data_IF_092915760410
#
_entry.id   IF_092915760410
#
_cell.length_a   1.000
_cell.length_b   1.000
_cell.length_c   1.000
_cell.angle_alpha   90.00
_cell.angle_beta   90.00
_cell.angle_gamma   90.00
#
_symmetry.space_group_name_H-M   'P 1'
#
loop_
_entity.id
_entity.type
_entity.pdbx_description
1 polymer ?
#
# COMPACT_ATOMS: atom_id res chain seq x y z
N UNK A 1 8.92 5.92 -44.84
CA UNK A 1 9.95 7.59 -44.55
C UNK A 1 10.35 7.82 -43.39
N UNK A 2 11.46 7.71 -43.15
CA UNK A 2 12.20 7.60 -41.20
C UNK A 2 11.64 9.20 -40.84
N UNK A 3 10.95 8.91 -40.29
CA UNK A 3 10.41 10.54 -39.46
C UNK A 3 11.21 11.39 -39.14
N UNK A 4 11.92 12.46 -39.43
CA UNK A 4 12.86 13.69 -38.86
C UNK A 4 12.14 14.83 -37.32
N UNK A 5 13.50 14.04 -36.69
CA UNK A 5 13.19 14.81 -35.33
C UNK A 5 13.10 15.97 -35.26
N UNK A 6 13.66 16.57 -35.75
CA UNK A 6 13.31 18.23 -35.96
C UNK A 6 11.68 18.67 -36.51
N UNK A 7 11.11 17.71 -37.32
CA UNK A 7 10.06 18.25 -38.01
C UNK A 7 9.04 17.89 -36.91
N UNK A 8 9.12 16.60 -35.97
CA UNK A 8 8.62 16.17 -34.63
C UNK A 8 8.23 17.38 -33.78
N UNK A 9 9.43 17.80 -33.24
CA UNK A 9 9.75 18.48 -32.32
C UNK A 9 9.05 20.39 -33.26
N UNK A 10 9.05 20.41 -34.44
CA UNK A 10 8.76 21.55 -35.04
C UNK A 10 9.49 22.92 -34.95
N UNK A 11 11.03 22.35 -35.29
CA UNK A 11 12.07 23.44 -34.96
C UNK A 11 12.97 23.08 -36.38
N UNK A 12 13.63 23.99 -36.77
CA UNK A 12 14.89 24.21 -37.85
C UNK A 12 15.94 22.80 -37.02
N UNK A 13 16.73 22.54 -38.17
CA UNK A 13 17.82 21.66 -38.56
C UNK A 13 18.87 22.65 -37.72
N UNK A 14 18.91 23.92 -37.30
CA UNK A 14 20.18 25.09 -37.07
C UNK A 14 19.54 25.27 -35.77
N UNK A 15 18.21 25.07 -35.07
CA UNK A 15 17.83 25.36 -34.00
C UNK A 15 18.83 25.17 -32.76
N UNK A 16 18.81 26.36 -31.20
CA UNK A 16 19.51 26.15 -30.54
C UNK A 16 19.10 25.35 -29.77
N UNK A 17 19.91 24.47 -28.66
CA UNK A 17 19.17 23.39 -27.60
C UNK A 17 18.09 24.29 -26.83
N UNK A 18 18.18 25.85 -26.80
CA UNK A 18 17.27 26.08 -25.87
C UNK A 18 15.74 26.53 -26.65
N UNK A 19 15.97 26.46 -27.77
CA UNK A 19 14.59 26.79 -28.64
C UNK A 19 14.29 25.48 -29.02
N UNK A 20 15.20 23.68 -28.93
CA UNK A 20 14.83 22.42 -29.04
C UNK A 20 14.25 22.51 -27.46
N UNK A 21 14.73 22.42 -26.57
CA UNK A 21 14.11 22.38 -25.54
C UNK A 21 12.48 23.29 -25.19
N UNK A 22 12.09 24.81 -25.52
CA UNK A 22 11.38 25.40 -25.87
C UNK A 22 10.13 24.65 -26.39
N UNK A 23 10.50 24.46 -27.41
CA UNK A 23 8.91 23.25 -28.16
C UNK A 23 9.22 22.30 -27.54
N UNK A 24 10.17 21.41 -27.55
CA UNK A 24 9.83 20.38 -26.30
C UNK A 24 8.59 20.26 -25.46
N UNK A 25 8.82 21.83 -24.75
CA UNK A 25 7.84 21.71 -23.33
C UNK A 25 6.72 22.28 -24.12
N UNK A 26 6.01 23.20 -25.11
CA UNK A 26 4.93 23.46 -25.07
C UNK A 26 4.45 22.42 -26.02
N UNK A 27 5.25 21.51 -26.64
CA UNK A 27 4.23 20.23 -27.31
C UNK A 27 3.98 19.57 -25.86
N UNK A 28 4.71 19.04 -25.36
CA UNK A 28 4.54 18.49 -23.66
C UNK A 28 3.11 18.39 -23.25
N UNK A 29 2.73 20.07 -22.96
CA UNK A 29 1.93 20.58 -22.81
C UNK A 29 0.58 20.74 -23.62
N UNK A 30 0.66 20.83 -25.29
CA UNK A 30 -0.31 20.56 -25.89
C UNK A 30 -0.73 19.01 -25.99
N UNK A 31 0.21 18.37 -25.62
CA UNK A 31 -0.38 17.02 -25.84
C UNK A 31 -0.10 15.97 -24.67
N UNK A 32 -0.35 16.62 -23.67
CA UNK A 32 -0.93 16.11 -22.46
C UNK A 32 -1.46 15.07 -22.04
N UNK A 33 -1.59 13.58 -21.11
CA UNK A 33 -2.71 12.58 -21.66
C UNK A 33 -4.00 13.60 -21.04
N UNK A 34 -4.07 14.43 -20.28
CA UNK A 34 -5.41 14.55 -19.24
C UNK A 34 -6.47 15.59 -20.11
N UNK A 35 -5.30 16.19 -21.31
CA UNK A 35 -6.33 17.30 -21.82
C UNK A 35 -6.83 16.01 -23.56
N UNK A 36 -6.09 14.99 -23.91
CA UNK A 36 -6.46 14.54 -25.16
C UNK A 36 -6.89 13.40 -25.24
N UNK A 37 -7.88 12.96 -23.60
CA UNK A 37 -8.67 11.40 -23.55
C UNK A 37 -8.05 10.26 -23.94
N UNK A 38 -6.42 9.97 -23.82
CA UNK A 38 -5.68 8.88 -23.43
C UNK A 38 -4.92 8.45 -25.03
N UNK A 39 -5.17 9.49 -25.70
CA UNK A 39 -4.16 9.24 -27.17
C UNK A 39 -2.98 9.72 -26.93
N UNK A 40 -2.17 8.56 -26.07
CA UNK A 40 -0.48 8.67 -25.85
C UNK A 40 0.46 8.30 -27.18
N UNK A 41 -0.40 8.71 -28.42
CA UNK A 41 0.87 8.14 -29.47
C UNK A 41 2.14 9.85 -30.04
N UNK A 42 1.15 10.83 -29.66
CA UNK A 42 2.08 11.91 -30.21
C UNK A 42 3.08 12.29 -29.40
N UNK A 43 2.57 11.74 -27.80
CA UNK A 43 3.80 12.49 -26.68
C UNK A 43 4.70 11.38 -26.96
N UNK A 44 4.62 10.54 -27.28
CA UNK A 44 5.49 9.62 -27.27
C UNK A 44 6.44 9.89 -28.36
N UNK A 45 6.32 10.00 -29.35
CA UNK A 45 6.69 10.71 -30.68
C UNK A 45 7.62 11.98 -30.62
N UNK A 46 7.45 12.63 -29.63
CA UNK A 46 7.48 14.19 -29.25
C UNK A 46 9.08 14.12 -27.68
N UNK A 47 8.55 12.96 -27.44
CA UNK A 47 9.43 12.26 -26.21
C UNK A 47 10.74 11.88 -26.90
N UNK A 48 10.71 11.18 -27.61
CA UNK A 48 11.64 10.59 -28.58
C UNK A 48 12.59 11.10 -29.58
N UNK A 49 11.96 12.22 -30.43
CA UNK A 49 12.62 13.24 -30.50
C UNK A 49 13.43 14.18 -29.97
N UNK A 50 12.90 14.51 -28.91
CA UNK A 50 13.22 15.04 -27.77
C UNK A 50 14.91 14.45 -27.12
N UNK A 51 14.58 13.09 -26.53
CA UNK A 51 15.48 12.51 -26.45
C UNK A 51 16.72 11.82 -27.29
N UNK A 52 16.54 12.46 -28.71
CA UNK A 52 17.72 12.50 -29.41
C UNK A 52 18.61 13.75 -29.76
N UNK A 53 17.62 14.36 -29.82
CA UNK A 53 18.22 16.21 -30.13
C UNK A 53 18.19 16.78 -29.32
N UNK A 54 17.62 16.39 -28.16
CA UNK A 54 17.76 17.41 -27.12
C UNK A 54 19.20 17.49 -26.22
N UNK A 55 19.89 16.91 -26.84
CA UNK A 55 21.11 16.43 -26.33
C UNK A 55 22.46 17.04 -27.08
N UNK A 56 23.34 17.59 -27.00
CA UNK A 56 24.23 18.20 -27.63
C UNK A 56 24.95 16.86 -28.80
N UNK A 57 25.55 15.84 -27.97
CA UNK A 57 26.01 14.74 -28.43
C UNK A 57 25.54 14.05 -29.10
N UNK A 58 24.24 13.37 -28.88
CA UNK A 58 23.04 12.62 -29.41
C UNK A 58 22.70 13.33 -30.63
N UNK A 59 22.89 14.71 -30.63
CA UNK A 59 22.30 15.41 -32.01
C UNK A 59 23.24 15.46 -32.80
N UNK A 60 24.52 15.93 -32.56
CA UNK A 60 25.53 15.82 -33.68
C UNK A 60 25.56 14.27 -34.29
N UNK A 61 25.71 12.99 -33.27
CA UNK A 61 25.32 11.39 -34.01
C UNK A 61 24.04 11.23 -34.62
N UNK A 62 23.07 11.61 -34.38
CA UNK A 62 21.75 11.86 -35.08
C UNK A 62 21.88 12.65 -36.74
N UNK A 63 23.08 13.61 -36.72
CA UNK A 63 23.19 15.02 -37.88
C UNK A 63 23.49 13.98 -38.51
N UNK A 64 24.88 13.41 -38.13
CA UNK A 64 25.90 12.45 -38.59
C UNK A 64 25.59 11.56 -39.47
N UNK A 65 24.36 10.83 -38.84
CA UNK A 65 23.76 9.30 -39.71
C UNK A 65 22.76 9.88 -40.76
N UNK A 66 22.02 11.23 -40.70
CA UNK A 66 21.20 11.81 -41.55
C UNK A 66 21.86 12.23 -42.89
N UNK A 67 23.26 12.51 -42.37
CA UNK A 67 23.99 12.90 -43.77
C UNK A 67 24.62 11.87 -44.44
N UNK A 68 24.64 10.59 -43.67
CA UNK A 68 25.74 9.81 -44.38
C UNK A 68 24.19 8.77 -45.05
N UNK A 69 23.16 9.10 -44.80
CA UNK A 69 22.29 8.41 -45.33
C UNK A 69 21.41 8.87 -46.89
N UNK A 70 22.53 9.42 -47.18
CA UNK A 70 22.38 10.23 -48.99
C UNK A 70 22.47 9.47 -49.75
N UNK A 71 23.90 8.63 -49.00
CA UNK A 71 24.66 7.75 -49.78
C UNK A 71 25.14 6.55 -49.37
N UNK A 72 24.19 5.66 -50.05
CA UNK A 72 24.29 3.74 -49.32
C UNK A 72 23.10 3.69 -48.72
N UNK A 73 22.24 2.96 -49.53
CA UNK A 73 21.16 2.04 -48.78
C UNK A 73 21.73 0.75 -48.14
N UNK A 74 20.82 0.58 -46.80
CA UNK A 74 20.69 -0.95 -46.56
C UNK A 74 21.44 -1.14 -44.67
N UNK A 75 20.46 -1.63 -44.52
CA UNK A 75 20.69 -2.84 -43.39
C UNK A 75 21.50 -2.26 -41.99
N UNK A 76 20.46 -2.14 -40.94
CA UNK A 76 21.12 -2.34 -39.40
C UNK A 76 20.50 -1.19 -38.47
N UNK A 77 19.42 -1.27 -38.23
CA UNK A 77 18.29 -0.90 -37.52
C UNK A 77 18.70 -1.87 -35.88
N UNK A 78 19.82 -2.34 -35.94
CA UNK A 78 19.70 -3.48 -34.92
C UNK A 78 21.08 -2.98 -33.54
N UNK A 79 20.82 -1.90 -32.73
CA UNK A 79 21.64 -1.99 -31.71
C UNK A 79 22.03 -0.87 -31.28
N UNK A 80 21.30 0.40 -31.72
CA UNK A 80 20.98 1.49 -30.79
C UNK A 80 20.00 0.91 -29.49
N UNK A 81 20.68 0.66 -28.26
CA UNK A 81 19.96 1.05 -26.23
C UNK A 81 19.73 2.11 -26.77
N UNK A 82 18.37 2.64 -26.77
CA UNK A 82 17.83 3.62 -26.67
C UNK A 82 17.72 3.38 -24.88
N UNK A 83 18.77 4.03 -24.52
CA UNK A 83 18.30 4.28 -22.76
C UNK A 83 17.10 5.23 -22.57
N UNK A 84 16.38 5.14 -23.18
CA UNK A 84 15.10 5.15 -23.06
C UNK A 84 15.24 6.41 -21.26
N UNK A 85 15.54 7.40 -21.20
CA UNK A 85 15.52 8.05 -20.00
C UNK A 85 14.63 7.56 -19.23
N UNK A 86 15.04 6.77 -18.24
CA UNK A 86 14.34 6.44 -17.59
C UNK A 86 12.96 7.63 -16.85
N UNK A 87 11.90 7.54 -17.31
CA UNK A 87 10.96 8.49 -16.50
C UNK A 87 10.89 7.86 -15.06
N UNK A 88 11.12 9.00 -13.83
CA UNK A 88 10.56 9.15 -12.47
C UNK A 88 9.61 8.31 -12.61
N UNK A 89 9.60 6.92 -11.79
CA UNK A 89 8.65 6.30 -11.67
C UNK A 89 8.26 5.59 -10.05
N UNK A 90 7.23 5.73 -10.07
CA UNK A 90 6.89 4.91 -8.38
C UNK A 90 7.54 3.49 -8.35
N UNK A 91 7.73 3.09 -7.08
CA UNK A 91 7.91 1.86 -6.41
C UNK A 91 7.09 1.52 -5.94
N UNK A 92 6.28 0.21 -5.91
CA UNK A 92 5.39 -0.62 -5.34
C UNK A 92 5.80 -1.30 -4.22
N UNK A 93 5.84 -1.28 -3.17
CA UNK A 93 6.06 -2.52 -2.25
C UNK A 93 5.07 -2.91 -1.01
N UNK A 94 4.87 -4.10 -0.51
CA UNK A 94 3.96 -3.95 0.73
C UNK A 94 4.73 -5.17 1.95
N UNK A 95 4.17 -4.49 2.83
CA UNK A 95 5.08 -5.20 4.18
C UNK A 95 4.26 -5.59 5.03
N UNK A 96 4.69 -6.61 5.87
CA UNK A 96 3.68 -7.20 6.53
C UNK A 96 3.57 -6.54 7.99
N UNK A 97 3.20 -6.58 8.98
CA UNK A 97 3.32 -5.91 10.37
C UNK A 97 2.24 -6.22 11.34
N UNK A 98 2.61 -7.04 12.29
CA UNK A 98 1.62 -7.18 13.39
C UNK A 98 0.51 -6.30 13.62
N UNK A 99 -0.51 -6.87 14.21
CA UNK A 99 -1.35 -6.35 15.13
C UNK A 99 -1.55 -5.37 16.23
N UNK A 100 -0.38 -5.53 17.03
CA UNK A 100 0.13 -4.90 17.91
C UNK A 100 0.99 -3.56 17.15
N UNK A 101 1.92 -3.72 16.40
CA UNK A 101 2.60 -2.68 15.57
C UNK A 101 2.01 -1.66 14.85
N UNK A 102 0.41 -2.34 14.38
CA UNK A 102 -0.82 -1.94 13.28
C UNK A 102 -1.50 -0.87 14.92
N UNK A 103 -1.48 -1.08 15.80
CA UNK A 103 -1.97 -0.67 16.93
C UNK A 103 -1.58 0.67 17.68
N UNK A 104 0.01 0.56 18.11
CA UNK A 104 0.35 1.26 18.45
C UNK A 104 1.30 2.25 17.43
N UNK A 105 1.24 1.85 16.28
CA UNK A 105 2.03 2.78 15.10
C UNK A 105 3.81 1.80 15.13
N UNK A 106 4.79 1.64 14.48
CA UNK A 106 6.05 1.34 14.29
C UNK A 106 6.60 2.05 13.26
N UNK A 107 7.85 2.00 13.40
CA UNK A 107 9.36 1.95 12.25
C UNK A 107 9.58 0.71 11.46
N UNK A 108 9.33 0.70 10.38
CA UNK A 108 9.61 -0.52 9.98
C UNK A 108 10.45 -0.38 8.71
N UNK A 109 11.60 -1.34 9.21
CA UNK A 109 12.82 -1.25 8.07
C UNK A 109 12.32 -1.75 6.75
N UNK A 110 12.78 -0.69 5.87
CA UNK A 110 12.19 -1.01 4.47
C UNK A 110 13.71 -1.10 3.43
N UNK A 111 13.79 -2.30 2.69
CA UNK A 111 15.46 -2.01 1.87
C UNK A 111 14.71 -1.77 0.12
N UNK A 112 15.33 -0.12 0.04
CA UNK A 112 15.77 0.24 -1.54
C UNK A 112 16.35 -0.12 -2.07
N UNK A 113 16.74 -0.43 -3.31
CA UNK A 113 17.97 -0.27 -3.72
C UNK A 113 19.07 -0.24 -3.06
N UNK A 114 19.05 -1.20 -2.22
CA UNK A 114 20.33 -1.75 -1.38
C UNK A 114 20.39 -0.86 0.04
N UNK A 115 19.40 0.08 0.17
CA UNK A 115 19.42 1.63 1.24
C UNK A 115 18.22 0.86 2.43
N UNK A 116 18.43 1.28 3.21
CA UNK A 116 17.45 0.82 4.63
C UNK A 116 16.79 1.84 4.60
N UNK A 117 15.59 2.26 4.59
CA UNK A 117 15.03 3.52 5.11
C UNK A 117 13.49 2.41 6.42
N UNK A 118 13.78 3.23 7.40
CA UNK A 118 12.55 3.27 8.62
C UNK A 118 11.50 3.87 7.95
N UNK A 119 10.54 3.36 7.65
CA UNK A 119 9.07 4.13 7.29
C UNK A 119 8.35 4.33 8.80
N UNK A 120 7.40 5.25 8.83
CA UNK A 120 7.21 5.23 9.32
C UNK A 120 5.14 5.13 9.86
N UNK A 121 4.85 3.88 10.04
CA UNK A 121 3.50 3.70 10.21
C UNK A 121 2.29 3.60 11.54
N UNK A 122 1.88 4.75 10.67
CA UNK A 122 1.00 5.02 12.30
C UNK A 122 0.07 4.24 12.41
N UNK A 123 -0.19 4.59 13.93
CA UNK A 123 -1.07 3.76 14.81
C UNK A 123 -2.63 3.87 14.23
N UNK A 124 -2.85 3.18 14.09
CA UNK A 124 -4.59 2.63 14.15
C UNK A 124 -4.77 2.34 12.45
N UNK A 125 -3.81 2.02 11.44
CA UNK A 125 -3.55 1.37 10.57
C UNK A 125 -4.10 0.29 10.10
N UNK A 126 -5.07 -0.06 9.15
CA UNK A 126 -5.95 -0.94 8.94
C UNK A 126 -5.73 -2.08 7.81
N UNK A 127 -5.85 -3.05 7.25
CA UNK A 127 -5.31 -4.01 6.32
C UNK A 127 -5.07 -3.24 4.86
N UNK A 128 -4.48 -3.56 4.33
CA UNK A 128 -4.65 -3.13 2.47
C UNK A 128 -4.88 -1.71 2.69
N UNK A 129 -3.97 -0.53 3.44
CA UNK A 129 -3.61 0.99 3.34
C UNK A 129 -2.65 1.05 2.90
N UNK A 130 -2.43 2.30 1.78
CA UNK A 130 -1.33 2.45 0.93
C UNK A 130 -0.86 3.88 1.84
N UNK A 131 0.38 3.76 2.17
CA UNK A 131 1.05 4.77 2.60
C UNK A 131 2.05 5.32 1.19
N UNK A 132 2.41 6.60 1.17
CA UNK A 132 2.93 7.56 0.19
C UNK A 132 4.06 8.29 0.77
N UNK A 133 5.36 7.96 0.07
CA UNK A 133 6.57 8.48 0.71
C UNK A 133 7.19 9.23 -0.58
N UNK A 134 6.99 10.51 -0.09
CA UNK A 134 7.52 11.38 -1.33
C UNK A 134 9.06 11.01 -1.81
N UNK A 135 9.63 11.13 -3.06
CA UNK A 135 10.74 10.74 -3.41
C UNK A 135 11.82 9.91 -3.30
N UNK A 136 11.05 9.01 -2.74
CA UNK A 136 11.52 7.39 -2.31
C UNK A 136 11.35 6.40 -3.91
N UNK A 137 10.73 6.87 -5.03
CA UNK A 137 11.03 6.40 -5.96
C UNK A 137 11.89 5.87 -7.08
N UNK A 138 11.64 5.32 -8.01
CA UNK A 138 12.92 5.37 -9.06
C UNK A 138 13.46 7.05 -9.65
N UNK A 139 14.83 7.29 -9.20
CA UNK A 139 15.54 8.37 -10.24
C UNK A 139 15.11 7.88 -11.54
N UNK A 140 14.62 9.44 -12.14
CA UNK A 140 14.47 9.35 -13.83
C UNK A 140 14.20 10.99 -14.19
N UNK A 141 13.56 11.19 -15.42
CA UNK A 141 13.13 12.36 -15.75
C UNK A 141 11.37 13.00 -15.23
N UNK A 142 11.34 14.03 -15.50
CA UNK A 142 10.30 14.45 -15.70
C UNK A 142 9.34 14.20 -16.81
N UNK A 143 8.07 14.77 -16.89
CA UNK A 143 8.06 15.30 -18.70
C UNK A 143 8.47 16.48 -19.43
N UNK A 144 8.92 16.99 -17.69
CA UNK A 144 9.65 18.38 -18.74
C UNK A 144 11.52 18.40 -18.95
N UNK A 145 11.63 17.14 -19.03
CA UNK A 145 13.23 16.69 -19.10
C UNK A 145 14.17 17.02 -17.80
N UNK A 146 13.42 17.53 -16.57
CA UNK A 146 14.11 17.81 -14.89
C UNK A 146 14.48 16.65 -14.30
N UNK A 147 15.81 16.03 -14.04
CA UNK A 147 15.67 14.85 -13.09
C UNK A 147 14.35 15.55 -11.72
N UNK A 148 14.24 14.09 -11.40
CA UNK A 148 13.05 13.70 -10.61
C UNK A 148 13.29 12.46 -9.60
N UNK A 149 12.26 12.32 -8.91
CA UNK A 149 12.09 10.86 -8.17
C UNK A 149 10.75 10.44 -8.27
N UNK A 150 10.27 9.47 -8.61
CA UNK A 150 8.77 8.82 -7.98
C UNK A 150 8.78 8.64 -6.72
N UNK A 151 7.63 8.55 -6.10
CA UNK A 151 7.42 7.73 -4.73
C UNK A 151 7.37 6.42 -4.48
N UNK A 152 7.35 6.47 -2.85
CA UNK A 152 7.82 5.13 -2.54
C UNK A 152 5.60 4.85 -2.09
N UNK A 153 5.38 3.73 -3.15
CA UNK A 153 3.80 3.18 -2.35
C UNK A 153 3.87 1.96 -1.55
N UNK A 154 3.79 2.05 -0.12
CA UNK A 154 3.73 0.69 0.46
C UNK A 154 2.30 0.40 0.84
N UNK A 155 1.66 -0.85 0.79
CA UNK A 155 0.54 -1.62 0.64
C UNK A 155 1.11 -2.05 2.13
N UNK A 156 0.16 -1.99 3.39
CA UNK A 156 0.51 -2.04 4.45
C UNK A 156 -0.20 -3.63 4.35
N UNK A 157 -0.14 -5.13 5.12
CA UNK A 157 -0.36 -5.89 5.46
C UNK A 157 -0.56 -5.96 7.01
N UNK A 158 -1.85 -6.48 7.83
CA UNK A 158 -1.98 -6.28 9.02
C UNK A 158 -2.47 -7.83 9.25
N UNK A 159 -1.52 -8.52 9.95
CA UNK A 159 -0.99 -10.14 9.95
C UNK A 159 -2.51 -10.14 11.87
N UNK A 160 -3.12 -10.51 11.67
CA UNK A 160 -3.85 -10.92 12.94
C UNK A 160 -4.00 -12.25 13.49
N UNK A 161 -4.16 -12.42 14.72
CA UNK A 161 -4.00 -13.63 15.80
C UNK A 161 -5.33 -14.23 15.84
N UNK A 162 -5.36 -15.50 16.30
CA UNK A 162 -6.36 -16.68 15.86
C UNK A 162 -7.15 -16.07 17.53
N UNK A 163 -6.88 -15.04 18.13
CA UNK A 163 -7.48 -14.72 19.83
C UNK A 163 -7.88 -13.55 19.32
N UNK A 164 -7.14 -12.29 18.63
CA UNK A 164 -7.26 -10.95 18.19
C UNK A 164 -7.02 -10.65 17.37
N UNK A 165 -7.78 -10.10 16.63
CA UNK A 165 -8.00 -9.59 15.14
C UNK A 165 -9.05 -8.44 14.55
N UNK A 166 -9.00 -7.87 13.54
CA UNK A 166 -9.61 -7.29 12.75
C UNK A 166 -10.23 -7.83 11.34
N UNK A 167 -11.84 -7.26 11.72
CA UNK A 167 -12.68 -7.68 11.07
C UNK A 167 -12.06 -6.78 9.99
N UNK A 168 -12.78 -7.38 8.60
CA UNK A 168 -13.37 -6.50 7.19
C UNK A 168 -13.50 -4.70 7.43
N UNK A 169 -14.28 -4.75 8.31
CA UNK A 169 -14.60 -3.25 8.80
C UNK A 169 -13.84 -2.75 9.53
N UNK A 170 -12.51 -3.10 10.04
CA UNK A 170 -12.15 -2.49 11.07
C UNK A 170 -12.25 -2.37 12.46
N UNK A 171 -12.87 -3.30 12.54
CA UNK A 171 -13.83 -3.71 14.18
C UNK A 171 -13.05 -4.72 14.75
N UNK A 172 -11.89 -4.46 16.40
CA UNK A 172 -10.95 -5.28 17.10
C UNK A 172 -12.29 -6.11 17.43
N UNK A 173 -11.96 -7.55 16.72
CA UNK A 173 -12.92 -8.81 17.75
C UNK A 173 -12.01 -9.89 18.69
N UNK A 174 -12.31 -9.99 19.33
CA UNK A 174 -11.51 -10.95 20.68
C UNK A 174 -12.36 -12.07 20.62
N UNK A 175 -11.56 -13.50 20.67
CA UNK A 175 -12.15 -14.84 21.10
C UNK A 175 -11.29 -14.95 22.28
N UNK A 176 -12.98 -15.07 23.34
CA UNK A 176 -12.57 -15.89 24.64
C UNK A 176 -13.50 -16.80 25.23
N UNK A 177 -12.57 -17.94 25.97
CA UNK A 177 -12.95 -18.65 26.22
C UNK A 177 -13.61 -18.84 28.03
N UNK A 178 -15.03 -18.92 28.13
CA UNK A 178 -15.42 -18.45 29.33
C UNK A 178 -16.05 -19.77 29.94
N UNK A 179 -16.03 -20.20 31.34
CA UNK A 179 -16.57 -21.44 31.71
C UNK A 179 -17.72 -21.55 31.87
N UNK A 180 -19.14 -23.03 31.53
CA UNK A 180 -20.09 -23.16 31.20
C UNK A 180 -20.64 -22.86 32.40
N UNK A 181 -20.22 -22.68 34.13
CA UNK A 181 -20.53 -21.86 35.23
C UNK A 181 -21.12 -20.65 34.84
N UNK A 182 -20.04 -20.15 34.49
CA UNK A 182 -19.91 -18.39 34.40
C UNK A 182 -20.72 -17.92 33.03
N UNK A 183 -20.99 -18.64 32.61
CA UNK A 183 -21.87 -18.31 31.07
C UNK A 183 -23.39 -18.41 31.91
N UNK A 184 -23.38 -19.23 32.78
CA UNK A 184 -24.78 -19.44 33.26
C UNK A 184 -24.98 -18.24 33.88
N UNK A 185 -24.55 -18.42 35.30
CA UNK A 185 -24.88 -17.53 36.42
C UNK A 185 -23.92 -15.93 35.69
N UNK A 186 -23.41 -15.83 35.09
CA UNK A 186 -22.97 -14.31 34.61
C UNK A 186 -21.80 -14.19 35.79
N UNK A 187 -20.82 -13.34 34.72
CA UNK A 187 -19.64 -13.29 35.56
C UNK A 187 -19.03 -12.11 35.10
N UNK A 188 -17.85 -11.23 35.52
CA UNK A 188 -17.04 -10.54 35.39
C UNK A 188 -15.59 -10.68 34.66
N UNK A 189 -15.04 -10.77 33.65
CA UNK A 189 -13.58 -11.21 33.61
C UNK A 189 -12.78 -10.51 33.10
N UNK A 190 -11.49 -10.35 33.36
CA UNK A 190 -10.19 -9.70 33.06
C UNK A 190 -9.47 -9.95 31.67
N UNK A 191 -9.64 -9.25 30.52
CA UNK A 191 -8.76 -10.01 29.19
C UNK A 191 -7.85 -8.48 29.00
N UNK A 192 -6.87 -9.65 28.37
CA UNK A 192 -5.36 -8.53 28.47
C UNK A 192 -5.65 -8.33 26.80
N UNK A 193 -5.50 -7.11 26.40
CA UNK A 193 -6.10 -6.55 25.07
C UNK A 193 -4.62 -5.37 24.68
N UNK A 194 -3.75 -5.91 24.21
CA UNK A 194 -2.43 -5.79 24.32
C UNK A 194 -1.67 -5.11 25.12
N UNK A 195 -1.45 -3.86 25.90
CA UNK A 195 -1.33 -3.06 26.70
C UNK A 195 -2.11 -3.12 28.19
N UNK A 196 -3.58 -3.34 27.45
CA UNK A 196 -3.95 -2.94 28.78
C UNK A 196 -5.13 -3.95 29.23
N UNK A 197 -5.36 -4.05 30.72
CA UNK A 197 -6.09 -5.15 31.21
C UNK A 197 -7.74 -4.56 31.06
N UNK A 198 -9.01 -5.05 30.49
CA UNK A 198 -10.11 -4.83 30.13
C UNK A 198 -11.07 -5.20 30.90
N UNK A 199 -12.14 -5.19 31.67
CA UNK A 199 -13.01 -5.87 32.36
C UNK A 199 -14.03 -6.28 31.76
N UNK A 200 -14.72 -6.98 31.38
CA UNK A 200 -15.60 -7.56 30.75
C UNK A 200 -17.32 -8.55 31.32
N UNK A 201 -18.13 -8.08 31.29
CA UNK A 201 -19.16 -8.70 31.78
C UNK A 201 -19.53 -9.31 30.68
N UNK A 202 -19.85 -11.00 31.47
CA UNK A 202 -20.58 -12.05 30.74
C UNK A 202 -21.45 -11.83 30.97
N UNK A 203 -22.98 -11.76 30.47
CA UNK A 203 -24.19 -12.08 30.47
C UNK A 203 -24.94 -13.24 31.32
N UNK A 204 -25.56 -13.28 32.09
CA UNK A 204 -26.04 -14.90 32.40
C UNK A 204 -26.93 -15.09 31.32
N UNK A 205 -26.98 -16.63 31.40
CA UNK A 205 -27.31 -17.71 30.46
C UNK A 205 -26.63 -17.14 28.89
N UNK A 206 -25.12 -16.70 28.43
CA UNK A 206 -24.42 -16.54 27.48
C UNK A 206 -24.54 -17.64 26.66
N UNK A 207 -24.81 -17.46 25.57
CA UNK A 207 -25.13 -19.00 24.43
C UNK A 207 -23.72 -18.74 24.18
N UNK A 208 -22.86 -20.16 23.91
CA UNK A 208 -21.81 -20.57 22.80
C UNK A 208 -21.85 -19.54 21.30
N UNK A 209 -20.54 -19.12 21.26
CA UNK A 209 -21.00 -17.45 19.93
C UNK A 209 -21.20 -16.64 20.66
N UNK A 210 -21.59 -16.63 21.60
CA UNK A 210 -22.99 -14.88 22.38
C UNK A 210 -21.29 -13.83 22.66
N UNK A 211 -21.74 -12.49 22.63
CA UNK A 211 -20.56 -11.50 22.67
C UNK A 211 -21.07 -10.30 23.53
N UNK A 212 -20.47 -9.55 23.67
CA UNK A 212 -20.64 -8.41 24.06
C UNK A 212 -19.25 -7.01 23.95
N UNK A 213 -20.12 -5.92 23.43
CA UNK A 213 -19.66 -4.74 22.85
C UNK A 213 -18.73 -4.20 24.11
N UNK A 214 -17.58 -3.77 24.12
CA UNK A 214 -16.58 -2.63 25.03
C UNK A 214 -15.88 -1.75 24.50
N UNK A 215 -17.13 -0.70 25.24
CA UNK A 215 -16.82 1.15 24.14
C UNK A 215 -15.57 1.72 24.58
N UNK A 216 -14.72 2.18 23.78
CA UNK A 216 -13.40 2.78 23.80
C UNK A 216 -12.68 1.66 23.94
N UNK A 217 -11.89 1.05 23.71
CA UNK A 217 -11.20 -0.55 24.26
C UNK A 217 -10.91 -1.39 22.87
N UNK A 218 -11.29 -0.93 21.81
CA UNK A 218 -11.21 -1.61 20.71
C UNK A 218 -9.65 -0.76 19.95
N UNK A 219 -9.95 -1.00 18.12
CA UNK A 219 -8.34 -0.62 18.03
C UNK A 219 -8.72 1.21 18.01
N UNK A 220 -7.43 1.54 17.39
CA UNK A 220 -7.15 2.72 17.32
C UNK A 220 -7.78 3.39 16.11
N UNK A 221 -8.62 4.72 16.05
CA UNK A 221 -8.35 5.52 15.15
C UNK A 221 -7.16 5.86 14.05
N UNK A 222 -7.47 5.91 12.72
CA UNK A 222 -6.43 6.02 11.87
C UNK A 222 -5.24 7.23 12.44
N UNK A 223 -4.50 7.07 12.63
CA UNK A 223 -3.29 8.29 13.14
C UNK A 223 -4.19 8.87 14.52
N UNK A 224 -4.53 8.52 15.20
CA UNK A 224 -5.57 8.91 16.50
C UNK A 224 -5.28 8.03 17.56
N UNK A 225 -5.35 9.10 18.95
CA UNK A 225 -5.35 8.47 20.41
C UNK A 225 -6.46 7.84 20.67
N UNK A 226 -7.90 7.90 19.53
CA UNK A 226 -9.67 7.86 20.23
C UNK A 226 -9.26 6.25 19.62
N UNK A 227 -9.79 5.59 20.38
CA UNK A 227 -10.00 3.71 20.35
C UNK A 227 -11.84 3.49 19.74
N UNK A 228 -11.90 2.76 18.73
CA UNK A 228 -13.28 2.23 18.56
C UNK A 228 -13.93 1.25 19.77
N UNK A 229 -14.81 0.15 19.22
CA UNK A 229 -15.20 -0.55 20.35
C UNK A 229 -14.70 -2.02 20.09
N UNK A 230 -14.46 -2.79 21.32
CA UNK A 230 -13.86 -4.06 21.28
C UNK A 230 -15.22 -4.75 21.38
N UNK A 231 -15.23 -5.81 20.46
CA UNK A 231 -16.13 -7.16 20.41
C UNK A 231 -15.69 -8.60 21.01
N UNK A 232 -15.98 -8.78 22.07
CA UNK A 232 -15.20 -10.13 22.69
C UNK A 232 -16.25 -11.21 22.40
N UNK A 233 -16.27 -11.79 21.64
CA UNK A 233 -17.02 -13.02 21.14
C UNK A 233 -16.91 -14.24 22.22
N UNK A 234 -17.61 -14.94 22.40
CA UNK A 234 -17.53 -15.50 23.98
C UNK A 234 -17.58 -17.54 23.32
N UNK A 235 -16.44 -18.29 23.98
CA UNK A 235 -16.51 -20.13 23.47
C UNK A 235 -16.63 -20.69 25.02
N UNK A 236 -18.18 -21.31 24.82
CA UNK A 236 -17.86 -21.61 26.13
C UNK A 236 -17.03 -22.67 26.36
N UNK A 237 -16.82 -23.34 27.30
CA UNK A 237 -15.79 -24.19 27.77
C UNK A 237 -16.51 -25.30 28.90
N UNK A 238 -16.71 -26.69 28.63
CA UNK A 238 -17.08 -27.56 28.78
C UNK A 238 -16.10 -28.19 29.31
N UNK A 239 -16.44 -28.69 30.94
CA UNK A 239 -15.46 -28.93 31.94
C UNK A 239 -15.49 -30.53 31.64
N UNK A 240 -13.51 -31.06 31.40
CA UNK A 240 -13.62 -32.29 30.83
C UNK A 240 -13.81 -33.51 31.96
N UNK A 241 -14.18 -33.40 33.30
CA UNK A 241 -14.59 -34.30 34.11
C UNK A 241 -15.31 -33.92 35.21
N UNK A 242 -15.88 -34.10 36.21
CA UNK A 242 -16.94 -33.78 36.97
C UNK A 242 -16.58 -34.63 38.28
N UNK A 243 -16.55 -34.21 39.63
CA UNK A 243 -16.93 -35.22 40.47
C UNK A 243 -18.21 -35.64 40.48
N UNK A 244 -18.10 -36.99 41.18
CA UNK A 244 -19.72 -37.71 41.45
C UNK A 244 -20.97 -36.91 42.48
N UNK A 245 -20.67 -35.89 43.49
CA UNK A 245 -20.96 -34.81 43.84
C UNK A 245 -21.47 -33.77 42.94
N UNK A 246 -20.73 -33.45 41.99
CA UNK A 246 -21.25 -32.61 41.02
C UNK A 246 -22.31 -33.18 39.88
N UNK A 247 -22.08 -34.21 39.68
CA UNK A 247 -23.13 -34.98 38.70
C UNK A 247 -24.18 -35.00 39.62
N UNK A 248 -24.34 -35.56 40.87
CA UNK A 248 -25.39 -35.72 41.29
C UNK A 248 -26.05 -34.11 41.64
N UNK A 249 -25.59 -33.37 42.00
CA UNK A 249 -26.36 -31.89 41.61
C UNK A 249 -26.54 -31.17 40.63
N UNK A 250 -25.75 -31.55 39.14
CA UNK A 250 -26.45 -31.40 38.41
C UNK A 250 -27.89 -32.15 37.82
N UNK A 251 -27.89 -33.74 38.17
CA UNK A 251 -29.07 -34.61 38.35
C UNK A 251 -30.34 -33.40 38.58
N UNK A 252 -30.07 -33.33 40.02
CA UNK A 252 -31.08 -32.81 41.10
C UNK A 252 -32.03 -30.88 40.45
N UNK A 253 -30.59 -30.35 39.78
CA UNK A 253 -31.10 -28.90 38.42
C UNK A 253 -31.65 -29.76 37.61
N UNK A 254 -31.11 -30.74 37.06
CA UNK A 254 -31.82 -31.37 36.01
C UNK A 254 -33.78 -31.79 36.09
N UNK A 255 -33.73 -32.31 37.08
CA UNK A 255 -34.82 -32.76 37.22
C UNK A 255 -36.04 -31.64 37.98
N UNK A 256 -35.17 -30.78 38.14
CA UNK A 256 -35.86 -29.37 39.02
C UNK A 256 -36.72 -28.32 37.83
N UNK A 257 -35.99 -28.88 36.33
CA UNK A 257 -36.60 -27.93 35.70
C UNK A 257 -37.51 -28.69 34.12
N UNK A 258 -37.76 -29.76 34.58
CA UNK A 258 -39.61 -30.46 33.95
C UNK A 258 -40.23 -30.06 35.02
#
# INVERSE_FOLDING_TARGET
MAKNFYDVLGVKKNASQDEIKKAYRELCKKYHPDKHGGDDTKIKEVNEAYATIGDPEKRKQYDVQNTMGEFGGFGGFGGFNFNFHQMASDIQIAITISLEDAYFGCKHPVNINGKIYAIDVPKGITNGKMLKIEGLGNAGYNMYGEMSKGDLIVKVNVQNTEKLYLNQNGLLEMVCGVDWIDAILGSEIELKVFDRMVKVRVPKYTQNGGYTMVGNQGFHKYNSNECGTLKVNFIIRMPKSLTDEQLSDLKKIKESLQ
#
